data_IF_038360422529
#
_entry.id   IF_038360422529
#
_cell.length_a   1.000
_cell.length_b   1.000
_cell.length_c   1.000
_cell.angle_alpha   90.00
_cell.angle_beta   90.00
_cell.angle_gamma   90.00
#
_symmetry.space_group_name_H-M   'P 1'
#
loop_
_entity.id
_entity.type
_entity.pdbx_description
1 polymer ?
#
# COMPACT_ATOMS: atom_id res chain seq x y z
N UNK A 1 14.99 -1.84 14.19
CA UNK A 1 14.32 -2.89 12.87
C UNK A 1 14.41 -4.11 14.17
N UNK A 2 15.44 -3.78 15.17
CA UNK A 2 15.74 -5.46 15.92
C UNK A 2 14.33 -5.52 16.38
N UNK A 3 13.95 -4.79 16.67
CA UNK A 3 12.09 -5.15 17.92
C UNK A 3 11.39 -5.23 17.32
N UNK A 4 11.12 -5.49 15.82
CA UNK A 4 10.44 -5.70 14.85
C UNK A 4 10.89 -7.13 13.77
N UNK A 5 11.80 -7.48 14.34
CA UNK A 5 11.84 -8.78 13.84
C UNK A 5 13.27 -8.71 11.96
N UNK A 6 13.62 -7.42 11.96
CA UNK A 6 13.97 -7.54 10.91
C UNK A 6 15.63 -8.09 10.81
N UNK A 7 16.04 -8.98 10.77
CA UNK A 7 17.40 -9.28 10.53
C UNK A 7 18.14 -8.61 9.82
N UNK A 8 19.78 -9.32 9.64
CA UNK A 8 20.79 -7.99 9.49
C UNK A 8 20.96 -8.28 8.17
N UNK A 9 20.59 -9.71 7.54
CA UNK A 9 20.79 -10.07 5.91
C UNK A 9 19.44 -8.81 5.34
N UNK A 10 18.73 -8.64 5.86
CA UNK A 10 17.54 -8.10 5.51
C UNK A 10 17.93 -6.82 5.09
N UNK A 11 18.48 -5.50 5.94
CA UNK A 11 19.12 -4.77 6.33
C UNK A 11 20.14 -4.30 5.35
N UNK A 12 20.93 -5.58 5.20
CA UNK A 12 21.86 -5.06 4.61
C UNK A 12 21.94 -4.99 2.97
N UNK A 13 20.37 -5.95 2.54
CA UNK A 13 19.66 -5.97 1.32
C UNK A 13 19.22 -4.47 0.46
N UNK A 14 18.54 -4.00 1.89
CA UNK A 14 17.58 -2.65 1.70
C UNK A 14 18.55 -1.45 2.28
N UNK A 15 19.94 -1.23 2.54
CA UNK A 15 20.71 -0.19 3.49
C UNK A 15 20.97 0.82 3.09
N UNK A 16 20.75 0.72 1.42
CA UNK A 16 20.36 1.99 0.64
C UNK A 16 19.16 2.98 0.86
N UNK A 17 18.29 2.18 1.23
CA UNK A 17 16.68 2.60 1.01
C UNK A 17 16.32 3.18 2.41
N UNK A 18 16.88 3.49 3.56
CA UNK A 18 16.30 3.91 4.91
C UNK A 18 18.07 4.40 5.47
N UNK A 19 17.45 5.17 6.36
CA UNK A 19 18.59 5.72 7.13
C UNK A 19 18.08 6.50 8.65
N UNK A 20 18.85 7.02 9.54
CA UNK A 20 18.48 7.53 10.77
C UNK A 20 18.91 9.10 10.76
N UNK A 21 17.52 9.69 10.39
CA UNK A 21 17.45 11.39 10.51
C UNK A 21 17.37 11.62 11.82
N UNK A 22 18.05 12.74 12.42
CA UNK A 22 18.07 13.17 13.66
C UNK A 22 17.09 14.46 13.39
N UNK A 23 16.24 14.58 14.29
CA UNK A 23 15.26 15.85 14.97
C UNK A 23 15.46 16.74 16.18
N UNK A 24 15.10 17.94 16.29
CA UNK A 24 15.36 18.70 17.39
C UNK A 24 13.71 18.33 17.99
N UNK A 25 13.73 18.29 19.19
CA UNK A 25 12.80 18.22 20.22
C UNK A 25 12.41 20.24 20.77
N UNK A 26 11.09 20.60 20.66
CA UNK A 26 10.71 22.03 21.26
C UNK A 26 11.90 22.14 22.66
N UNK A 27 11.61 21.15 23.33
CA UNK A 27 12.93 21.63 24.54
C UNK A 27 14.43 21.33 24.38
N UNK A 28 14.71 21.14 23.01
CA UNK A 28 15.64 21.51 22.55
C UNK A 28 16.74 19.88 22.69
N UNK A 29 16.30 19.13 23.05
CA UNK A 29 17.06 17.74 23.11
C UNK A 29 16.49 17.03 21.67
N UNK A 30 17.36 16.25 21.02
CA UNK A 30 17.77 15.54 20.09
C UNK A 30 17.23 13.95 19.92
N UNK A 31 16.54 13.53 18.65
CA UNK A 31 15.87 12.40 18.90
C UNK A 31 16.39 11.83 17.24
N UNK A 32 16.18 10.37 16.98
CA UNK A 32 16.24 9.90 15.62
C UNK A 32 15.05 8.97 15.49
N UNK A 33 15.10 9.21 14.52
CA UNK A 33 13.91 8.60 13.64
C UNK A 33 14.23 7.52 12.37
N UNK A 34 13.94 6.65 12.49
CA UNK A 34 14.04 5.69 11.28
C UNK A 34 13.46 5.82 10.04
N UNK A 35 14.13 6.44 8.82
CA UNK A 35 13.35 7.21 8.30
C UNK A 35 13.49 6.70 6.80
N UNK A 36 12.32 6.67 5.81
CA UNK A 36 12.59 5.82 4.43
C UNK A 36 11.52 7.01 3.07
N UNK A 37 13.12 7.46 2.70
CA UNK A 37 12.96 8.24 1.50
C UNK A 37 11.74 7.56 0.41
N UNK A 38 10.52 8.81 0.54
CA UNK A 38 9.69 8.59 -0.90
C UNK A 38 10.32 9.38 -2.16
N UNK A 39 10.03 9.18 -2.96
CA UNK A 39 10.16 9.44 -4.52
C UNK A 39 9.43 9.23 -5.24
N UNK A 40 9.06 10.15 -6.60
CA UNK A 40 8.19 10.19 -7.38
C UNK A 40 8.75 8.74 -8.39
N UNK A 41 7.30 7.85 -8.42
CA UNK A 41 7.87 6.86 -9.19
C UNK A 41 8.86 7.05 -10.90
N UNK A 42 9.22 6.79 -11.36
CA UNK A 42 10.21 6.99 -12.41
C UNK A 42 10.89 8.05 -12.04
N UNK A 43 11.39 8.91 -11.33
CA UNK A 43 11.84 10.00 -10.76
C UNK A 43 12.94 10.08 -9.32
N UNK A 44 13.82 8.79 -9.61
CA UNK A 44 14.82 8.38 -8.49
C UNK A 44 15.65 9.27 -7.88
N UNK A 45 15.56 10.76 -8.77
CA UNK A 45 16.59 11.96 -8.39
C UNK A 45 15.38 12.77 -7.02
N UNK A 46 14.20 12.90 -7.39
CA UNK A 46 12.96 13.33 -6.98
C UNK A 46 12.33 12.80 -5.78
N UNK A 47 13.27 13.07 -4.57
CA UNK A 47 12.93 13.13 -3.28
C UNK A 47 12.19 14.02 -3.07
N UNK A 48 10.85 13.40 -2.27
CA UNK A 48 9.42 14.13 -1.96
C UNK A 48 8.51 13.83 -1.31
N UNK A 49 9.92 13.29 -0.12
CA UNK A 49 9.15 13.28 1.77
C UNK A 49 10.16 11.84 2.05
N UNK A 50 9.66 11.64 3.37
CA UNK A 50 10.36 10.41 4.41
C UNK A 50 8.82 10.08 4.88
N UNK A 51 8.75 8.48 5.16
CA UNK A 51 7.73 8.24 5.89
C UNK A 51 8.93 7.74 6.83
N UNK A 52 8.32 7.67 7.66
CA UNK A 52 9.29 7.74 9.78
C UNK A 52 8.68 6.70 10.49
N UNK A 53 9.89 6.43 11.02
CA UNK A 53 8.84 5.80 12.61
C UNK A 53 10.22 5.93 13.43
N UNK A 54 9.73 6.20 14.92
CA UNK A 54 10.21 6.63 16.46
C UNK A 54 10.72 5.71 16.84
N UNK A 55 11.38 5.69 17.93
CA UNK A 55 11.87 4.90 18.55
C UNK A 55 10.53 4.02 19.49
N UNK A 56 11.33 2.83 19.67
CA UNK A 56 9.50 2.21 20.57
C UNK A 56 9.63 3.04 22.11
N UNK A 57 8.76 3.27 22.57
CA UNK A 57 8.64 4.23 23.58
C UNK A 57 8.29 2.92 24.49
N UNK A 58 8.23 3.16 26.01
CA UNK A 58 8.06 2.23 27.25
C UNK A 58 6.70 1.08 27.47
N UNK A 59 6.00 1.98 26.91
CA UNK A 59 4.47 1.45 26.47
C UNK A 59 4.64 0.43 25.04
N UNK A 60 5.48 0.16 24.35
CA UNK A 60 5.96 -0.58 23.33
C UNK A 60 4.88 0.38 22.12
N UNK A 61 4.54 1.62 21.95
CA UNK A 61 4.33 2.33 21.39
C UNK A 61 5.40 3.25 20.37
N UNK A 62 5.16 3.19 18.95
CA UNK A 62 6.09 3.97 18.40
C UNK A 62 5.11 4.89 17.87
N UNK A 63 6.16 6.36 17.21
CA UNK A 63 5.14 7.17 16.65
C UNK A 63 5.88 6.45 15.27
N UNK A 64 4.18 6.30 14.35
CA UNK A 64 4.70 6.30 12.84
C UNK A 64 4.33 7.28 12.10
N UNK A 65 4.28 7.59 10.79
CA UNK A 65 4.11 8.44 9.95
C UNK A 65 4.84 9.71 9.08
N UNK A 66 4.42 10.36 8.30
CA UNK A 66 5.34 11.15 7.62
C UNK A 66 6.01 12.08 7.90
N UNK A 67 7.16 12.76 7.56
CA UNK A 67 7.82 13.82 7.57
C UNK A 67 7.11 14.93 7.22
N UNK A 68 6.95 16.54 8.28
CA UNK A 68 6.35 17.68 7.68
C UNK A 68 7.04 17.59 6.00
N UNK A 69 5.86 17.91 5.41
CA UNK A 69 5.87 18.49 3.87
C UNK A 69 6.96 17.27 3.45
N UNK A 70 6.16 16.25 3.52
CA UNK A 70 6.04 15.33 2.30
C UNK A 70 5.14 15.05 1.66
N UNK A 71 4.53 15.05 0.49
CA UNK A 71 3.73 14.80 -0.68
C UNK A 71 3.82 13.31 -0.69
N UNK A 72 2.60 13.00 0.44
CA UNK A 72 2.34 11.77 0.17
C UNK A 72 1.12 11.25 -0.95
N UNK A 73 1.27 12.37 -1.48
CA UNK A 73 0.03 11.81 -3.12
C UNK A 73 0.53 11.42 -4.03
N UNK A 74 2.03 11.14 -4.12
CA UNK A 74 2.43 11.05 -5.13
C UNK A 74 3.67 10.27 -4.71
N UNK A 75 4.59 10.45 -3.65
CA UNK A 75 5.91 9.86 -3.04
C UNK A 75 5.50 8.22 -3.01
N UNK A 76 6.13 7.48 -3.13
CA UNK A 76 6.05 6.34 -2.75
C UNK A 76 8.01 5.63 -2.34
N UNK A 77 7.95 5.09 -1.39
CA UNK A 77 9.16 4.29 -0.97
C UNK A 77 9.53 3.21 -1.63
N UNK A 78 10.20 3.03 -2.48
CA UNK A 78 10.78 2.33 -3.81
C UNK A 78 12.48 1.44 -3.23
N UNK A 79 12.32 0.18 -3.27
CA UNK A 79 13.68 -0.11 -3.33
C UNK A 79 13.62 -1.61 -3.78
N UNK A 80 14.67 -1.92 -4.48
CA UNK A 80 15.39 -3.36 -5.16
C UNK A 80 16.63 -4.00 -4.41
N UNK A 81 16.48 -5.14 -3.48
CA UNK A 81 18.01 -5.46 -3.40
C UNK A 81 19.36 -5.76 -3.89
N UNK A 82 18.89 -5.34 -5.67
CA UNK A 82 19.91 -5.65 -6.28
C UNK A 82 19.84 -3.94 -7.83
N UNK A 83 19.25 -2.81 -7.04
CA UNK A 83 19.17 -1.57 -7.51
C UNK A 83 18.49 -1.69 -8.84
N UNK A 84 17.12 -2.33 -9.45
CA UNK A 84 16.71 -2.62 -10.28
C UNK A 84 15.47 -1.26 -10.38
N UNK A 85 15.64 -0.86 -11.17
CA UNK A 85 15.22 0.44 -11.37
C UNK A 85 13.38 0.02 -11.75
N UNK A 86 12.60 0.68 -11.89
CA UNK A 86 11.09 0.04 -11.74
C UNK A 86 10.77 0.05 -13.49
N UNK A 87 11.69 0.73 -13.99
CA UNK A 87 11.05 0.69 -15.99
C UNK A 87 11.84 -1.33 -16.29
N UNK A 88 12.55 -1.32 -15.63
CA UNK A 88 13.37 -2.91 -15.97
C UNK A 88 12.60 -4.07 -14.83
N UNK A 89 11.52 -3.30 -13.72
CA UNK A 89 11.23 -3.98 -13.24
C UNK A 89 9.94 -5.42 -13.77
N UNK A 90 10.38 -6.55 -13.56
CA UNK A 90 9.49 -7.80 -13.61
C UNK A 90 7.99 -7.71 -12.80
N UNK A 91 8.47 -8.02 -11.45
CA UNK A 91 7.74 -7.85 -10.13
C UNK A 91 7.95 -6.79 -9.76
N UNK A 92 6.91 -6.09 -9.10
CA UNK A 92 7.05 -4.96 -8.05
C UNK A 92 5.50 -5.70 -7.18
N UNK A 93 6.53 -5.28 -5.61
CA UNK A 93 5.60 -5.83 -4.75
C UNK A 93 5.54 -4.47 -3.54
N UNK A 94 3.88 -4.18 -3.83
CA UNK A 94 3.54 -3.24 -3.00
C UNK A 94 2.88 -3.85 -1.44
N UNK A 95 3.39 -2.69 -0.97
CA UNK A 95 2.88 -2.61 0.68
C UNK A 95 2.74 -1.73 1.37
N UNK A 96 1.79 -1.38 2.50
CA UNK A 96 1.60 -0.49 3.46
C UNK A 96 2.48 0.46 3.90
N UNK A 97 3.49 -0.39 4.43
CA UNK A 97 4.97 0.37 5.34
C UNK A 97 5.87 -0.64 4.30
N UNK A 98 7.17 -0.02 4.78
CA UNK A 98 8.80 -0.16 4.04
C UNK A 98 9.09 -1.56 5.30
N UNK A 99 8.05 -1.53 6.55
CA UNK A 99 8.53 -3.04 7.29
C UNK A 99 7.64 -3.86 6.76
N UNK A 100 6.48 -3.94 6.20
CA UNK A 100 5.78 -4.90 5.61
C UNK A 100 6.79 -5.41 4.54
N UNK A 101 7.20 -4.74 3.44
CA UNK A 101 7.89 -5.04 2.83
C UNK A 101 9.20 -6.28 2.93
N UNK A 102 9.76 -5.20 4.24
CA UNK A 102 10.84 -6.14 4.73
C UNK A 102 11.03 -7.27 5.11
N UNK A 103 9.84 -7.04 5.90
CA UNK A 103 9.33 -8.35 6.61
C UNK A 103 9.38 -9.52 5.47
N UNK A 104 7.98 -9.17 4.91
CA UNK A 104 7.68 -9.78 3.66
C UNK A 104 9.41 -10.83 2.68
N UNK A 105 10.58 -9.57 2.42
CA UNK A 105 11.10 -10.29 1.89
C UNK A 105 12.15 -11.15 2.36
N UNK A 106 12.16 -10.68 3.93
CA UNK A 106 13.02 -11.76 5.13
C UNK A 106 12.01 -13.23 4.90
N UNK A 107 10.81 -13.34 5.15
CA UNK A 107 9.99 -14.58 5.34
C UNK A 107 10.57 -15.34 4.03
N UNK A 108 10.29 -14.96 3.22
CA UNK A 108 10.85 -15.38 1.82
C UNK A 108 11.60 -16.06 1.27
N UNK A 109 12.73 -15.07 1.72
CA UNK A 109 14.42 -15.70 1.72
C UNK A 109 14.65 -16.81 2.43
N UNK A 110 14.05 -16.93 3.51
CA UNK A 110 14.14 -17.85 4.82
C UNK A 110 14.18 -19.17 3.87
N UNK A 111 15.19 -20.03 4.30
CA UNK A 111 15.15 -21.92 3.62
C UNK A 111 14.12 -22.36 3.55
N UNK A 112 13.42 -22.42 4.54
CA UNK A 112 11.76 -23.05 5.08
C UNK A 112 10.88 -22.64 3.91
N UNK A 113 10.99 -21.36 2.97
CA UNK A 113 9.69 -20.51 2.05
C UNK A 113 9.56 -21.14 1.61
N UNK A 114 9.95 -21.96 1.08
CA UNK A 114 9.43 -22.79 -0.43
C UNK A 114 10.35 -22.55 -1.51
N UNK A 115 10.92 -21.56 -1.74
CA UNK A 115 11.45 -20.89 -2.99
C UNK A 115 12.53 -21.36 -3.23
N UNK A 116 12.79 -22.08 -4.42
CA UNK A 116 13.93 -22.21 -5.38
C UNK A 116 15.17 -21.46 -5.31
N UNK A 117 16.37 -21.67 -6.05
CA UNK A 117 17.14 -20.75 -6.27
C UNK A 117 16.73 -19.49 -7.24
N UNK A 118 15.89 -20.05 -7.98
CA UNK A 118 15.69 -19.06 -9.27
C UNK A 118 14.46 -17.88 -8.94
N UNK A 119 13.60 -18.67 -8.13
CA UNK A 119 12.59 -17.93 -7.59
C UNK A 119 13.28 -16.89 -6.44
N UNK A 120 14.05 -17.14 -5.79
CA UNK A 120 15.07 -16.05 -4.79
C UNK A 120 15.98 -15.20 -5.38
N UNK A 121 16.65 -15.55 -6.60
CA UNK A 121 17.20 -14.52 -7.77
C UNK A 121 16.48 -13.85 -7.78
N UNK A 122 14.88 -13.80 -8.55
CA UNK A 122 13.81 -12.85 -8.97
C UNK A 122 13.48 -12.16 -8.35
N UNK A 123 13.36 -12.71 -7.01
CA UNK A 123 12.50 -11.76 -5.60
C UNK A 123 13.68 -10.59 -5.37
N UNK A 124 15.34 -11.22 -5.30
CA UNK A 124 16.31 -9.89 -5.46
C UNK A 124 16.55 -8.67 -6.43
N UNK A 125 15.47 -9.26 -7.48
CA UNK A 125 15.53 -8.29 -8.54
C UNK A 125 14.11 -7.78 -8.73
N UNK A 126 13.29 -8.29 -7.85
CA UNK A 126 11.98 -7.28 -7.57
C UNK A 126 12.20 -5.62 -7.22
N UNK A 127 11.00 -4.96 -7.28
CA UNK A 127 11.15 -4.17 -6.47
C UNK A 127 9.84 -4.36 -5.69
N UNK A 128 10.19 -3.23 -4.27
CA UNK A 128 9.65 -3.23 -3.40
C UNK A 128 8.87 -2.17 -3.47
N UNK A 129 7.67 -1.70 -2.85
CA UNK A 129 7.22 -0.20 -2.99
C UNK A 129 6.12 -0.50 -1.53
N UNK A 130 6.20 0.93 -0.95
CA UNK A 130 5.11 1.47 0.20
C UNK A 130 5.06 2.65 -0.21
N UNK A 131 3.64 2.50 -0.11
CA UNK A 131 2.46 3.86 0.03
C UNK A 131 2.64 4.71 1.34
N UNK A 132 3.14 4.32 2.13
CA UNK A 132 3.30 4.42 3.56
C UNK A 132 2.23 4.80 4.53
N UNK A 133 1.12 4.03 4.22
CA UNK A 133 -0.42 3.99 4.75
C UNK A 133 -1.33 4.04 3.75
N UNK A 134 -2.77 4.64 3.66
CA UNK A 134 -3.19 4.48 2.64
C UNK A 134 -2.44 4.72 0.97
N UNK A 135 -3.02 4.19 0.22
CA UNK A 135 -2.90 4.29 -1.19
C UNK A 135 -3.34 5.84 -1.89
N UNK A 136 -2.81 6.49 -2.29
CA UNK A 136 -3.45 7.33 -3.36
C UNK A 136 -3.53 7.22 -4.55
N UNK A 137 -4.32 7.69 -5.22
CA UNK A 137 -4.37 7.82 -6.74
C UNK A 137 -3.26 8.23 -7.41
N UNK A 138 -2.85 9.09 -6.97
CA UNK A 138 -1.82 9.51 -7.75
C UNK A 138 -0.52 8.90 -7.90
N UNK A 139 -0.14 7.98 -6.28
CA UNK A 139 0.72 7.11 -6.44
C UNK A 139 0.62 5.75 -7.02
N UNK A 140 -0.75 5.20 -7.23
CA UNK A 140 -0.57 4.26 -8.13
C UNK A 140 -0.55 4.63 -9.28
N UNK A 141 -1.26 5.26 -10.01
CA UNK A 141 -1.18 5.96 -11.55
C UNK A 141 0.63 6.28 -11.86
N UNK A 142 0.79 6.75 -10.83
CA UNK A 142 2.55 7.14 -11.43
C UNK A 142 3.75 6.06 -11.43
N UNK A 143 3.12 4.59 -10.35
CA UNK A 143 3.82 3.22 -9.94
C UNK A 143 3.78 2.70 -11.43
N UNK A 144 2.05 2.77 -12.09
CA UNK A 144 1.54 1.74 -12.85
C UNK A 144 2.68 1.98 -14.43
N UNK A 145 2.41 3.54 -14.45
CA UNK A 145 3.33 4.41 -15.60
C UNK A 145 5.03 4.08 -15.73
N UNK A 146 5.36 4.16 -14.74
CA UNK A 146 6.73 3.88 -14.30
C UNK A 146 7.70 2.72 -14.58
N UNK A 147 6.60 1.68 -14.13
CA UNK A 147 6.88 0.09 -14.54
C UNK A 147 5.59 -0.91 -15.42
N UNK A 148 5.54 -0.47 -16.48
CA UNK A 148 4.65 -0.53 -17.09
C UNK A 148 4.63 -2.31 -18.11
N UNK A 149 6.05 -2.68 -17.69
CA UNK A 149 5.90 -4.47 -17.48
C UNK A 149 5.56 -5.01 -17.08
N UNK A 150 5.53 -4.89 -15.49
CA UNK A 150 5.70 -5.26 -14.42
C UNK A 150 4.27 -6.08 -14.12
N UNK A 151 4.51 -7.23 -13.23
CA UNK A 151 3.69 -7.70 -12.64
C UNK A 151 3.38 -7.20 -11.26
N UNK A 152 2.67 -6.82 -10.84
CA UNK A 152 2.22 -6.42 -9.54
C UNK A 152 1.55 -6.90 -8.57
N UNK A 153 2.58 -7.11 -7.41
CA UNK A 153 2.04 -8.22 -6.12
C UNK A 153 1.77 -7.17 -4.86
N UNK A 154 0.01 -7.14 -4.58
CA UNK A 154 -0.17 -6.67 -3.54
C UNK A 154 -0.15 -7.36 -2.44
N UNK A 155 0.36 -6.70 -1.18
CA UNK A 155 0.93 -7.24 0.11
C UNK A 155 -0.10 -6.37 1.36
N UNK A 156 -0.83 -5.54 0.88
CA UNK A 156 -1.99 -4.95 1.71
C UNK A 156 -2.67 -5.62 2.99
N UNK A 157 -2.64 -4.85 3.81
CA UNK A 157 -2.90 -5.80 5.20
C UNK A 157 -4.40 -6.79 4.97
N UNK A 158 -5.12 -8.09 5.57
CA UNK A 158 -6.12 -8.50 5.26
C UNK A 158 -7.13 -7.97 5.84
N UNK A 159 -7.66 -6.73 5.77
CA UNK A 159 -8.47 -6.39 6.60
C UNK A 159 -9.63 -5.36 5.64
N UNK A 160 -10.40 -4.32 5.96
CA UNK A 160 -11.56 -4.50 5.50
C UNK A 160 -10.80 -2.99 4.32
N UNK A 161 -10.06 -2.21 5.05
CA UNK A 161 -8.97 -1.13 4.60
C UNK A 161 -8.41 -1.90 2.94
N UNK A 162 -7.70 -2.54 3.66
CA UNK A 162 -6.46 -3.77 2.85
C UNK A 162 -6.95 -3.88 1.56
N UNK A 163 -8.38 -4.54 1.71
CA UNK A 163 -9.39 -5.19 0.62
C UNK A 163 -9.47 -3.77 -0.29
N UNK A 164 -10.08 -2.49 0.21
CA UNK A 164 -9.85 -1.50 -0.36
C UNK A 164 -9.13 -1.37 -1.75
N UNK A 165 -7.89 -1.31 -0.93
CA UNK A 165 -7.10 -0.84 -1.62
C UNK A 165 -6.48 -1.93 -2.97
N UNK A 166 -6.38 -2.78 -2.46
CA UNK A 166 -6.20 -3.70 -3.38
C UNK A 166 -7.38 -3.43 -5.10
N UNK A 167 -9.13 -3.39 -4.37
CA UNK A 167 -9.59 -2.69 -5.03
C UNK A 167 -9.48 -1.99 -6.38
N UNK A 168 -9.11 -0.51 -5.41
CA UNK A 168 -8.76 0.85 -5.83
C UNK A 168 -7.82 0.54 -7.07
N UNK A 169 -6.63 -0.03 -6.67
CA UNK A 169 -4.76 -0.66 -7.34
C UNK A 169 -5.76 -0.85 -8.51
N UNK A 170 -6.31 -1.88 -8.64
CA UNK A 170 -6.91 -3.06 -9.61
C UNK A 170 -7.83 -2.17 -10.89
N UNK A 171 -8.63 -1.24 -10.37
CA UNK A 171 -9.57 -0.07 -11.14
C UNK A 171 -8.57 0.81 -11.92
N UNK A 172 -7.28 1.17 -11.22
CA UNK A 172 -6.47 2.19 -11.60
C UNK A 172 -5.64 0.85 -13.02
N UNK A 173 -5.06 0.12 -12.72
CA UNK A 173 -4.69 -0.44 -13.82
C UNK A 173 -4.92 -0.89 -14.93
N UNK A 174 -6.75 -1.44 -14.55
CA UNK A 174 -7.57 -1.79 -15.81
C UNK A 174 -8.04 -0.32 -16.50
N UNK A 175 -8.12 0.82 -15.95
CA UNK A 175 -8.24 2.08 -16.94
C UNK A 175 -7.11 2.18 -17.62
N UNK A 176 -5.76 2.17 -17.05
CA UNK A 176 -4.39 2.50 -18.00
C UNK A 176 -4.22 1.72 -18.85
N UNK A 177 -4.20 0.48 -18.52
CA UNK A 177 -4.07 -0.55 -19.66
C UNK A 177 -5.05 -1.44 -19.97
N UNK A 178 -6.15 -1.58 -20.36
CA UNK A 178 -7.18 -1.96 -20.66
C UNK A 178 -6.80 -3.13 -21.89
N UNK A 179 -5.65 -3.59 -22.38
CA UNK A 179 -5.32 -4.83 -23.07
C UNK A 179 -4.54 -5.59 -22.20
N UNK A 180 -3.98 -5.31 -20.65
CA UNK A 180 -3.63 -5.99 -20.38
C UNK A 180 -4.05 -6.14 -19.16
N UNK A 181 -5.37 -7.29 -18.81
CA UNK A 181 -5.60 -7.75 -17.20
C UNK A 181 -4.81 -8.83 -16.52
N UNK A 182 -3.73 -9.04 -17.43
CA UNK A 182 -2.89 -10.17 -16.33
C UNK A 182 -1.69 -9.41 -15.99
N UNK A 183 -1.86 -8.39 -15.49
CA UNK A 183 -0.29 -7.71 -15.32
C UNK A 183 -1.12 -7.62 -13.37
N UNK A 184 -1.90 -8.44 -12.59
CA UNK A 184 -2.67 -8.47 -11.37
C UNK A 184 -2.06 -10.22 -11.35
N UNK A 185 -1.54 -11.00 -10.56
CA UNK A 185 -1.04 -11.89 -10.09
C UNK A 185 -2.36 -12.72 -10.05
N UNK A 186 -2.35 -14.50 -10.30
CA UNK A 186 -3.59 -14.66 -10.45
C UNK A 186 -4.27 -15.59 -9.01
N UNK A 187 -3.31 -15.14 -7.78
CA UNK A 187 -3.80 -15.43 -6.64
C UNK A 187 -4.45 -14.09 -6.23
N UNK A 188 -4.44 -13.19 -6.66
CA UNK A 188 -5.41 -11.73 -6.11
C UNK A 188 -6.98 -12.22 -7.44
N UNK A 189 -6.18 -12.37 -8.31
CA UNK A 189 -8.09 -12.21 -9.28
C UNK A 189 -8.97 -13.29 -9.12
N UNK A 190 -8.38 -14.24 -8.10
CA UNK A 190 -9.77 -15.31 -7.47
C UNK A 190 -10.28 -14.62 -6.27
N UNK A 191 -8.77 -13.87 -5.52
CA UNK A 191 -9.64 -13.01 -3.96
C UNK A 191 -10.83 -11.78 -5.18
N UNK A 192 -10.08 -10.69 -5.77
CA UNK A 192 -11.01 -9.54 -6.50
C UNK A 192 -12.52 -10.30 -7.50
N UNK A 193 -12.15 -11.67 -7.86
CA UNK A 193 -13.22 -11.67 -8.55
C UNK A 193 -14.47 -12.46 -7.37
N UNK A 194 -13.70 -13.27 -6.04
CA UNK A 194 -14.88 -13.38 -5.02
C UNK A 194 -15.21 -12.07 -4.78
N UNK A 195 -14.46 -10.34 -4.67
CA UNK A 195 -15.13 -9.56 -4.14
C UNK A 195 -16.15 -8.81 -5.19
N UNK A 196 -15.67 -8.95 -6.18
CA UNK A 196 -16.42 -8.59 -7.43
C UNK A 196 -18.09 -8.95 -7.28
N UNK A 197 -18.32 -10.68 -7.51
CA UNK A 197 -19.62 -11.07 -6.93
C UNK A 197 -20.11 -10.77 -5.54
N UNK A 198 -19.38 -10.73 -4.57
CA UNK A 198 -20.18 -9.77 -3.42
C UNK A 198 -20.53 -8.40 -3.78
N UNK A 199 -19.90 -7.37 -4.23
CA UNK A 199 -19.95 -6.18 -4.79
C UNK A 199 -21.46 -6.49 -5.35
N UNK A 200 -21.76 -6.95 -6.34
CA UNK A 200 -23.06 -7.65 -7.52
C UNK A 200 -23.73 -8.08 -6.80
N UNK A 201 -23.66 -9.30 -5.92
CA UNK A 201 -24.60 -9.67 -5.22
C UNK A 201 -25.56 -8.25 -3.71
N UNK A 202 -24.02 -7.43 -3.45
CA UNK A 202 -24.68 -6.12 -2.72
C UNK A 202 -25.17 -5.19 -3.41
N UNK A 203 -24.67 -5.18 -4.99
CA UNK A 203 -26.03 -3.57 -5.47
C UNK A 203 -27.01 -4.77 -5.81
N UNK A 204 -27.51 -5.88 -6.15
CA UNK A 204 -28.95 -6.15 -5.78
C UNK A 204 -29.59 -6.03 -4.43
N UNK A 205 -28.61 -5.86 -3.05
CA UNK A 205 -29.42 -5.47 -1.99
C UNK A 205 -29.27 -3.83 -1.87
N UNK A 206 -28.77 -3.48 -2.28
CA UNK A 206 -29.19 -1.63 -2.76
C UNK A 206 -30.23 -1.06 -2.69
N UNK A 207 -31.20 -1.71 -3.70
CA UNK A 207 -32.44 -1.66 -3.72
C UNK A 207 -33.28 -2.21 -2.58
N UNK A 208 -32.48 -2.31 -1.52
CA UNK A 208 -33.56 -3.15 -0.78
C UNK A 208 -34.19 -2.13 0.81
N UNK A 209 -35.57 -1.76 0.73
CA UNK A 209 -35.44 -1.29 1.73
C UNK A 209 -35.53 -1.54 3.24
N UNK A 210 -35.60 -1.18 4.60
CA UNK A 210 -35.52 -1.27 5.47
C UNK A 210 -36.10 -2.55 5.97
N UNK A 211 -37.64 -2.46 5.65
CA UNK A 211 -37.99 -4.19 5.94
C UNK A 211 -37.76 -5.13 5.16
N UNK A 212 -36.90 -5.28 4.02
CA UNK A 212 -36.38 -6.39 3.45
C UNK A 212 -34.90 -6.19 4.38
N UNK A 213 -34.24 -5.64 4.69
CA UNK A 213 -33.14 -5.96 5.29
C UNK A 213 -33.03 -6.76 6.60
N UNK A 214 -34.06 -6.60 7.26
CA UNK A 214 -34.40 -7.14 8.36
C UNK A 214 -34.70 -8.46 8.19
N UNK A 215 -34.82 -8.93 7.14
CA UNK A 215 -35.39 -10.63 6.71
C UNK A 215 -34.27 -11.53 6.59
N UNK A 216 -32.93 -10.04 5.92
CA UNK A 216 -31.87 -11.37 5.34
C UNK A 216 -30.98 -11.71 6.54
N UNK A 217 -30.15 -13.79 6.11
CA UNK A 217 -29.59 -13.61 6.92
C UNK A 217 -28.43 -12.56 7.99
N UNK A 218 -28.14 -12.89 9.04
CA UNK A 218 -27.03 -12.17 9.51
C UNK A 218 -25.94 -11.99 9.12
N UNK A 219 -24.92 -12.83 8.58
CA UNK A 219 -23.89 -12.66 7.75
C UNK A 219 -24.18 -11.78 6.48
N UNK A 220 -25.18 -11.84 6.03
CA UNK A 220 -25.75 -10.75 4.99
C UNK A 220 -25.97 -9.15 5.09
N UNK A 221 -26.80 -9.25 6.38
CA UNK A 221 -26.47 -7.50 7.44
C UNK A 221 -25.80 -7.67 7.32
N UNK A 222 -24.22 -8.13 7.78
CA UNK A 222 -23.48 -7.62 8.43
C UNK A 222 -22.40 -7.46 7.74
N UNK A 223 -22.24 -8.35 6.34
CA UNK A 223 -21.66 -7.61 5.16
C UNK A 223 -22.18 -6.26 4.60
N UNK A 224 -23.55 -6.18 4.83
CA UNK A 224 -24.57 -4.69 4.42
C UNK A 224 -24.19 -3.57 4.96
N UNK A 225 -24.07 -3.64 6.03
CA UNK A 225 -23.49 -2.90 7.26
C UNK A 225 -22.14 -2.18 6.83
N UNK A 226 -20.92 -3.38 7.06
CA UNK A 226 -19.63 -3.07 6.48
C UNK A 226 -19.89 -2.38 4.81
N UNK A 227 -20.19 -2.58 4.36
CA UNK A 227 -19.88 -1.97 2.83
C UNK A 227 -20.66 -0.75 2.77
N UNK A 228 -21.59 -0.46 3.75
CA UNK A 228 -22.27 0.91 3.59
C UNK A 228 -21.41 1.46 4.58
N UNK A 229 -21.09 1.45 5.32
CA UNK A 229 -20.21 2.20 6.29
C UNK A 229 -18.77 2.43 5.64
N UNK A 230 -18.16 1.74 4.94
CA UNK A 230 -17.04 1.57 3.80
C UNK A 230 -16.88 2.66 2.63
N UNK A 231 -18.61 2.65 2.39
CA UNK A 231 -18.85 3.70 0.99
C UNK A 231 -19.21 4.88 2.03
N UNK A 232 -19.64 4.87 2.72
CA UNK A 232 -19.65 6.60 3.80
C UNK A 232 -18.67 7.41 4.14
N UNK A 233 -17.44 6.07 4.35
CA UNK A 233 -16.19 6.58 4.91
C UNK A 233 -15.48 7.15 3.63
N UNK A 234 -15.43 6.27 2.44
CA UNK A 234 -15.24 7.02 0.90
C UNK A 234 -15.56 8.00 0.38
N UNK A 235 -16.82 8.19 0.40
CA UNK A 235 -17.49 9.16 0.06
C UNK A 235 -16.93 10.76 0.87
N UNK A 236 -16.91 10.71 2.22
CA UNK A 236 -16.26 11.39 3.34
C UNK A 236 -15.14 11.84 3.27
N UNK A 237 -14.42 10.96 2.99
CA UNK A 237 -12.57 11.17 2.42
C UNK A 237 -12.38 11.47 0.83
N UNK A 238 -12.97 11.18 -0.51
CA UNK A 238 -13.00 11.42 -1.33
C UNK A 238 -13.45 12.55 -2.33
N UNK A 239 -14.87 12.90 -1.79
CA UNK A 239 -15.79 13.37 -2.43
C UNK A 239 -16.21 14.77 -1.95
N UNK A 240 -15.61 14.86 -0.07
CA UNK A 240 -15.96 16.19 0.83
C UNK A 240 -14.71 17.35 0.02
N UNK A 241 -13.80 17.27 -0.13
CA UNK A 241 -13.12 17.78 -0.79
C UNK A 241 -13.63 18.85 -2.14
N UNK A 242 -14.67 17.97 -2.76
CA UNK A 242 -14.64 18.85 -4.10
C UNK A 242 -16.39 19.22 -4.17
N UNK A 243 -16.77 18.89 -3.20
CA UNK A 243 -18.06 19.44 -3.01
C UNK A 243 -18.35 20.76 -2.24
N UNK A 244 -17.45 20.88 -1.48
CA UNK A 244 -16.92 21.95 -0.51
C UNK A 244 -16.78 23.24 -1.92
N UNK A 245 -16.58 23.27 -2.80
CA UNK A 245 -15.85 24.00 -4.36
C UNK A 245 -17.00 24.50 -4.70
N UNK A 246 -17.98 24.12 -5.52
CA UNK A 246 -19.32 24.45 -6.01
C UNK A 246 -20.11 25.01 -4.74
N UNK A 247 -20.17 25.40 -4.10
CA UNK A 247 -21.56 26.39 -3.07
C UNK A 247 -20.74 27.42 -2.62
N UNK A 248 -19.87 27.89 -3.18
CA UNK A 248 -19.25 29.43 -3.35
C UNK A 248 -18.79 30.32 -4.48
N UNK A 249 -19.98 29.70 -4.98
CA UNK A 249 -20.61 30.95 -6.55
C UNK A 249 -21.85 30.82 -6.24
N UNK A 250 -22.60 31.27 -5.35
CA UNK A 250 -23.50 32.24 -5.43
C UNK A 250 -23.87 33.47 -4.38
#
# INVERSE_FOLDING_TARGET
FKSRGIDFATRCAFHRNFFLASKAADNGASYKNLSFPMYIPGHPEKCVGLEERGYPRKDGSARKGMAAGTNASEGLWMASPKDTELKDAKDVYVFESAYDAMAFYQLRMQKDSGLDYNARQNLKSAVFVSTGGNPSYGQIQGLVKAAPGATFHLGFDNDLAGKQFVFNFESIVQKMNPLHPESVSSDMKGFIESFKEGITSTKELLDIDDDRYAELPEVLQKLYLAYDTARNEAWEYHYSPFLCKEDKQE
#
